data_IF_722805291777
#
_entry.id   IF_722805291777
#
_cell.length_a   1.000
_cell.length_b   1.000
_cell.length_c   1.000
_cell.angle_alpha   90.00
_cell.angle_beta   90.00
_cell.angle_gamma   90.00
#
_symmetry.space_group_name_H-M   'P 1'
#
loop_
_entity.id
_entity.type
_entity.pdbx_description
1 polymer ?
#
# COMPACT_ATOMS: atom_id res chain seq x y z
N UNK A 1 5.67 -8.20 2.99
CA UNK A 1 5.29 -6.31 2.98
C UNK A 1 5.91 -5.90 1.52
N UNK A 2 5.04 -5.74 0.74
CA UNK A 2 5.26 -5.40 -0.77
C UNK A 2 4.42 -5.92 -1.38
N UNK A 3 3.19 -5.78 -1.73
CA UNK A 3 2.02 -6.67 -2.38
C UNK A 3 2.54 -8.19 -2.79
N UNK A 4 3.16 -9.07 -2.16
CA UNK A 4 3.40 -10.24 -2.13
C UNK A 4 1.73 -11.26 -2.40
N UNK A 5 1.86 -11.42 -3.95
CA UNK A 5 0.23 -12.15 -3.92
C UNK A 5 -0.90 -10.65 -4.30
N UNK A 6 -0.67 -10.17 -3.84
CA UNK A 6 -1.74 -9.14 -4.52
C UNK A 6 -1.64 -8.32 -5.80
N UNK A 7 -2.48 -7.65 -6.57
CA UNK A 7 -2.55 -7.39 -7.30
C UNK A 7 -3.79 -6.22 -7.91
N UNK A 8 -3.94 -5.41 -8.97
CA UNK A 8 -5.05 -4.93 -9.72
C UNK A 8 -5.70 -5.81 -10.69
N UNK A 9 -7.15 -5.82 -10.86
CA UNK A 9 -7.45 -7.12 -11.96
C UNK A 9 -8.15 -6.35 -12.12
N UNK A 10 -8.57 -5.91 -13.85
CA UNK A 10 -9.20 -5.39 -14.91
C UNK A 10 -10.10 -6.42 -15.42
N UNK A 11 -10.32 -7.70 -15.48
CA UNK A 11 -11.56 -8.48 -15.50
C UNK A 11 -11.41 -10.12 -14.35
N UNK A 12 -12.21 -10.73 -14.75
CA UNK A 12 -12.24 -11.88 -13.80
C UNK A 12 -12.01 -13.05 -13.84
N UNK A 13 -11.29 -13.04 -14.89
CA UNK A 13 -9.49 -14.51 -15.29
C UNK A 13 -8.35 -13.79 -14.32
N UNK A 14 -8.25 -12.61 -14.52
CA UNK A 14 -7.16 -11.99 -13.96
C UNK A 14 -7.50 -11.96 -12.34
N UNK A 15 -8.65 -11.57 -11.86
CA UNK A 15 -9.23 -11.70 -9.99
C UNK A 15 -8.74 -13.38 -10.11
N UNK A 16 -9.56 -14.07 -10.71
CA UNK A 16 -9.16 -15.25 -9.79
C UNK A 16 -8.21 -15.88 -9.82
N UNK A 17 -7.07 -15.43 -10.61
CA UNK A 17 -5.54 -15.75 -10.48
C UNK A 17 -4.97 -14.87 -9.12
N UNK A 18 -5.27 -13.68 -9.10
CA UNK A 18 -4.53 -13.02 -8.29
C UNK A 18 -5.10 -13.55 -6.63
N UNK A 19 -6.45 -13.62 -6.45
CA UNK A 19 -6.89 -14.48 -5.30
C UNK A 19 -6.65 -15.98 -4.52
N UNK A 20 -6.27 -16.58 -5.76
CA UNK A 20 -5.70 -18.18 -5.76
C UNK A 20 -4.25 -18.02 -5.04
N UNK A 21 -3.63 -16.65 -5.75
CA UNK A 21 -2.21 -16.34 -5.34
C UNK A 21 -1.86 -15.90 -3.82
N UNK A 22 -3.07 -14.90 -3.71
CA UNK A 22 -3.32 -14.50 -2.67
C UNK A 22 -3.36 -15.18 -1.37
N UNK A 23 -4.61 -16.23 -1.62
CA UNK A 23 -4.76 -17.37 -0.18
C UNK A 23 -3.36 -18.17 -0.12
N UNK A 24 -2.94 -18.47 -1.02
CA UNK A 24 -1.22 -19.36 -0.49
C UNK A 24 -0.62 -18.59 -0.30
N UNK A 25 -0.19 -17.29 -0.62
CA UNK A 25 0.81 -16.60 0.45
C UNK A 25 0.36 -16.00 1.41
N UNK A 26 -0.99 -16.00 1.97
CA UNK A 26 -1.65 -15.47 2.94
C UNK A 26 -0.98 -16.14 4.04
N UNK A 27 -0.54 -15.69 5.18
CA UNK A 27 -0.20 -16.58 6.47
C UNK A 27 -1.44 -17.11 6.84
N UNK A 28 -2.55 -16.02 6.46
CA UNK A 28 -3.93 -16.22 7.90
C UNK A 28 -5.06 -17.13 6.83
N UNK A 29 -4.62 -17.15 5.56
CA UNK A 29 -5.59 -17.49 4.34
C UNK A 29 -7.03 -16.19 3.97
N UNK A 30 -6.41 -14.92 4.01
CA UNK A 30 -7.04 -14.10 3.90
C UNK A 30 -7.06 -12.82 3.08
N UNK A 31 -7.85 -12.37 1.96
CA UNK A 31 -7.58 -11.50 0.89
C UNK A 31 -8.52 -10.38 1.49
N UNK A 32 -8.18 -9.31 1.14
CA UNK A 32 -9.01 -8.21 1.15
C UNK A 32 -9.39 -7.37 -0.56
N UNK A 33 -10.68 -7.18 -0.92
CA UNK A 33 -10.87 -6.56 -1.95
C UNK A 33 -11.09 -5.27 -1.87
N UNK A 34 -10.83 -4.15 -2.61
CA UNK A 34 -11.48 -2.74 -2.59
C UNK A 34 -11.85 -2.42 -3.95
N UNK A 35 -12.60 -1.05 -4.03
CA UNK A 35 -12.53 -0.21 -5.55
C UNK A 35 -11.21 0.11 -5.96
N UNK A 36 -11.05 -0.11 -6.98
CA UNK A 36 -9.25 1.08 -7.47
C UNK A 36 -9.75 2.66 -7.48
N UNK A 37 -9.16 2.83 -6.79
CA UNK A 37 -9.36 4.40 -6.46
C UNK A 37 -7.58 4.81 -7.84
N UNK A 38 -7.99 4.67 -8.73
CA UNK A 38 -7.00 5.23 -9.65
C UNK A 38 -6.90 6.14 -9.73
N UNK A 39 -5.47 6.85 -10.13
CA UNK A 39 -5.20 8.30 -9.97
C UNK A 39 -4.84 8.97 -8.86
N UNK A 40 -5.69 8.54 -8.06
CA UNK A 40 -5.35 9.57 -6.13
C UNK A 40 -4.35 9.40 -5.51
N UNK A 41 -3.64 10.50 -5.65
CA UNK A 41 -2.41 10.57 -4.63
C UNK A 41 -2.48 9.77 -3.73
N UNK A 42 -1.27 9.49 -3.33
CA UNK A 42 -0.85 8.66 -2.51
C UNK A 42 -0.21 9.04 -1.22
N UNK A 43 0.04 8.73 -0.23
CA UNK A 43 0.43 9.69 0.88
C UNK A 43 0.91 8.57 2.05
N UNK A 44 2.03 8.57 2.24
CA UNK A 44 2.10 7.28 3.70
C UNK A 44 3.08 8.62 4.53
N UNK A 45 2.80 7.96 6.14
CA UNK A 45 3.52 8.84 7.26
C UNK A 45 4.11 7.85 8.40
N UNK A 46 4.81 8.57 8.41
CA UNK A 46 5.97 7.85 9.62
C UNK A 46 5.69 7.91 10.89
N UNK A 47 5.01 7.62 12.02
CA UNK A 47 4.24 8.18 12.69
C UNK A 47 5.13 7.40 14.38
N UNK A 48 5.56 8.18 15.09
CA UNK A 48 5.87 7.26 16.54
C UNK A 48 5.31 7.82 17.62
N UNK A 49 4.53 6.77 18.15
CA UNK A 49 3.91 6.97 19.76
C UNK A 49 4.62 6.16 20.72
N UNK A 50 4.19 6.91 21.88
CA UNK A 50 5.33 6.41 22.69
C UNK A 50 3.87 5.87 24.26
N UNK A 51 4.52 5.27 25.12
CA UNK A 51 3.62 4.46 26.38
C UNK A 51 2.55 5.75 27.24
N UNK A 52 3.31 7.03 27.28
CA UNK A 52 2.09 8.08 27.67
C UNK A 52 1.20 8.58 26.73
N UNK A 53 1.19 8.21 25.79
CA UNK A 53 -0.18 8.43 24.73
C UNK A 53 0.84 9.55 24.06
N UNK A 54 2.13 9.77 24.04
CA UNK A 54 2.45 11.06 23.02
C UNK A 54 2.65 10.51 21.54
N UNK A 55 1.80 10.94 20.59
CA UNK A 55 2.19 10.75 19.26
C UNK A 55 2.61 12.03 18.36
N UNK A 56 3.74 11.68 17.32
CA UNK A 56 4.37 12.13 16.28
C UNK A 56 4.46 12.10 14.92
N UNK A 57 4.19 12.96 14.29
CA UNK A 57 4.41 12.49 12.65
C UNK A 57 5.98 12.80 12.52
N UNK A 58 6.79 11.64 12.32
CA UNK A 58 8.54 11.71 11.72
C UNK A 58 8.53 12.26 10.67
N UNK A 59 7.77 11.80 9.45
CA UNK A 59 7.72 12.49 8.25
C UNK A 59 6.40 12.00 7.78
N UNK A 60 5.93 12.91 6.60
CA UNK A 60 5.09 12.33 5.47
C UNK A 60 5.90 12.36 4.15
N UNK A 61 5.59 11.45 3.43
CA UNK A 61 5.96 11.25 2.18
C UNK A 61 4.58 11.54 1.30
N UNK A 62 5.21 11.84 -0.06
CA UNK A 62 3.81 11.94 -1.21
C UNK A 62 4.79 10.85 -2.10
N UNK A 63 3.86 10.07 -2.58
CA UNK A 63 4.20 9.52 -3.95
C UNK A 63 4.00 10.39 -5.13
N UNK A 64 4.93 10.54 -6.21
CA UNK A 64 4.67 10.84 -7.54
C UNK A 64 3.92 10.10 -8.21
N UNK A 65 3.83 8.89 -8.33
CA UNK A 65 3.26 8.20 -8.64
C UNK A 65 1.98 7.76 -8.27
N UNK A 66 0.64 7.63 -8.86
CA UNK A 66 -0.47 7.63 -8.41
C UNK A 66 -0.47 6.13 -7.54
N UNK A 67 -1.77 6.24 -6.63
CA UNK A 67 -2.05 5.03 -6.17
C UNK A 67 -2.39 3.66 -7.74
N UNK A 68 -2.38 2.70 -7.05
CA UNK A 68 -1.88 1.67 -7.97
C UNK A 68 -0.32 1.22 -8.54
N UNK A 69 0.44 1.89 -8.77
CA UNK A 69 1.79 1.34 -8.88
C UNK A 69 2.22 0.65 -7.65
N UNK A 70 2.82 -0.27 -7.99
CA UNK A 70 3.42 -1.19 -6.77
C UNK A 70 4.92 -0.56 -6.11
N UNK A 71 4.14 -0.65 -4.51
CA UNK A 71 5.12 0.46 -3.99
C UNK A 71 6.32 0.08 -3.92
N UNK A 72 7.40 -0.59 -4.56
CA UNK A 72 8.76 -1.04 -4.49
C UNK A 72 9.57 -0.13 -5.75
N UNK A 73 8.77 0.59 -6.59
CA UNK A 73 9.51 1.79 -7.58
C UNK A 73 8.91 3.18 -7.87
N UNK A 74 7.90 3.47 -6.59
CA UNK A 74 6.86 4.82 -7.07
C UNK A 74 8.43 5.94 -6.62
N UNK A 75 8.69 7.17 -7.23
CA UNK A 75 9.49 8.04 -7.41
C UNK A 75 9.08 9.14 -5.71
N UNK A 76 9.67 8.71 -4.83
CA UNK A 76 9.15 9.84 -3.38
C UNK A 76 9.61 10.90 -3.22
N UNK A 77 9.28 11.66 -3.09
CA UNK A 77 9.46 12.62 -2.07
C UNK A 77 9.07 13.46 -0.58
N UNK A 78 10.17 13.49 0.13
CA UNK A 78 10.07 13.64 1.43
C UNK A 78 10.32 15.28 1.46
N UNK A 79 9.19 15.92 2.55
CA UNK A 79 9.58 16.97 2.66
C UNK A 79 11.20 17.00 3.57
N UNK A 80 11.43 18.13 3.44
CA UNK A 80 12.65 18.55 3.66
C UNK A 80 12.69 18.69 5.23
N UNK A 81 13.82 17.53 6.00
CA UNK A 81 13.56 17.60 7.58
C UNK A 81 14.00 18.83 7.71
N UNK A 82 13.63 19.47 8.56
CA UNK A 82 13.57 20.80 9.44
C UNK A 82 15.10 20.58 9.71
#
# INVERSE_FOLDING_TARGET
MGGAGGGVAYNQDEFEEICSRGFDLSPTSEIYIDEYLEGWKEYEMEVVRDKNDNCIIVCSIENLDPMGYILEIPLQLHPLKP
#
